data_IF_218808459301
#
_entry.id   IF_218808459301
#
_cell.length_a   1.000
_cell.length_b   1.000
_cell.length_c   1.000
_cell.angle_alpha   90.00
_cell.angle_beta   90.00
_cell.angle_gamma   90.00
#
_symmetry.space_group_name_H-M   'P 1'
#
loop_
_entity.id
_entity.type
_entity.pdbx_description
1 polymer ?
#
# COMPACT_ATOMS: atom_id res chain seq x y z
N UNK A 1 -34.81 -32.72 -17.82
CA UNK A 1 -33.27 -33.41 -17.48
C UNK A 1 -32.59 -31.90 -16.96
N UNK A 2 -32.21 -32.10 -15.50
CA UNK A 2 -31.50 -30.63 -15.22
C UNK A 2 -30.23 -31.34 -15.16
N UNK A 3 -28.83 -31.09 -15.49
CA UNK A 3 -28.13 -31.29 -15.41
C UNK A 3 -27.12 -30.16 -14.02
N UNK A 4 -27.48 -30.79 -13.15
CA UNK A 4 -26.32 -30.57 -12.11
C UNK A 4 -25.10 -30.31 -12.02
N UNK A 5 -24.03 -29.12 -12.02
CA UNK A 5 -23.06 -28.84 -12.47
C UNK A 5 -22.48 -29.43 -11.35
N UNK A 6 -21.88 -30.53 -10.81
CA UNK A 6 -20.85 -30.77 -9.50
C UNK A 6 -19.84 -29.83 -9.86
N UNK A 7 -19.24 -28.79 -9.10
CA UNK A 7 -17.91 -27.85 -8.48
C UNK A 7 -17.43 -28.81 -8.40
N UNK A 8 -16.70 -29.48 -8.77
CA UNK A 8 -15.23 -30.25 -8.17
C UNK A 8 -14.81 -29.52 -7.45
N UNK A 9 -14.42 -30.13 -5.80
CA UNK A 9 -13.51 -29.25 -4.71
C UNK A 9 -11.80 -29.18 -5.53
N UNK A 10 -11.83 -27.79 -6.01
CA UNK A 10 -10.16 -28.06 -5.90
C UNK A 10 -9.11 -28.28 -5.28
N UNK A 11 -8.43 -29.40 -5.50
CA UNK A 11 -7.28 -29.95 -4.59
C UNK A 11 -6.80 -28.96 -4.02
N UNK A 12 -7.04 -28.99 -2.85
CA UNK A 12 -6.02 -27.36 -2.04
C UNK A 12 -4.88 -28.76 -1.93
N UNK A 13 -3.58 -28.19 -2.47
CA UNK A 13 -2.26 -29.23 -2.43
C UNK A 13 -1.76 -28.64 -0.97
N UNK A 14 -1.04 -30.05 -0.64
CA UNK A 14 -0.52 -30.36 1.40
C UNK A 14 -0.31 -28.58 1.38
N UNK A 15 -0.22 -27.93 2.34
CA UNK A 15 0.83 -27.09 2.78
C UNK A 15 1.90 -26.97 3.09
N UNK A 16 2.62 -25.99 2.52
CA UNK A 16 4.18 -26.20 2.82
C UNK A 16 4.31 -25.84 4.13
N UNK A 17 5.02 -26.92 4.58
CA UNK A 17 5.28 -26.64 6.23
C UNK A 17 7.14 -26.14 6.59
N UNK A 18 7.06 -24.90 6.76
CA UNK A 18 8.80 -24.56 7.09
C UNK A 18 8.26 -24.59 8.64
N UNK A 19 9.36 -25.28 9.43
CA UNK A 19 9.53 -26.02 10.84
C UNK A 19 10.66 -25.61 10.71
N UNK A 20 11.18 -25.54 12.69
CA UNK A 20 12.48 -24.96 13.18
C UNK A 20 12.51 -24.62 14.36
N UNK A 21 13.60 -23.43 14.51
CA UNK A 21 14.17 -22.32 15.24
C UNK A 21 14.65 -21.95 14.30
N UNK A 22 14.82 -20.43 14.51
CA UNK A 22 15.72 -19.21 14.58
C UNK A 22 16.10 -19.34 13.03
N UNK A 23 15.09 -19.52 12.04
CA UNK A 23 14.89 -19.64 10.35
C UNK A 23 15.13 -18.19 9.86
N UNK A 24 16.07 -17.89 8.98
CA UNK A 24 16.15 -16.85 8.26
C UNK A 24 16.34 -17.03 7.05
N UNK A 25 14.59 -16.76 6.26
CA UNK A 25 14.45 -17.33 4.32
C UNK A 25 13.42 -17.03 4.10
N UNK A 26 13.74 -16.19 2.38
CA UNK A 26 12.50 -16.22 1.81
C UNK A 26 12.02 -16.95 1.24
N UNK A 27 10.94 -17.30 1.12
CA UNK A 27 10.02 -18.47 0.40
C UNK A 27 8.75 -17.52 -1.01
N UNK A 28 9.30 -18.31 -2.09
CA UNK A 28 7.97 -17.50 -2.67
C UNK A 28 6.92 -18.92 -2.98
N UNK A 29 5.53 -18.22 -2.67
CA UNK A 29 4.57 -18.31 -2.73
C UNK A 29 4.02 -18.86 -4.17
N UNK A 30 4.06 -20.06 -4.24
CA UNK A 30 2.75 -20.42 -5.68
C UNK A 30 1.46 -20.09 -5.50
N UNK A 31 0.62 -19.55 -6.77
CA UNK A 31 -0.41 -18.90 -6.62
C UNK A 31 -1.36 -19.75 -6.09
N UNK A 32 -2.18 -19.24 -4.59
CA UNK A 32 -2.87 -20.19 -3.80
C UNK A 32 -2.21 -21.13 -2.92
N UNK A 33 -0.84 -20.92 -2.43
CA UNK A 33 0.85 -22.14 -2.13
C UNK A 33 -0.51 -21.76 -0.59
N UNK A 34 -1.07 -22.65 0.30
CA UNK A 34 -0.96 -22.52 1.69
C UNK A 34 0.47 -22.69 2.48
N UNK A 35 0.94 -21.96 3.28
CA UNK A 35 2.06 -21.98 3.71
C UNK A 35 1.77 -22.11 5.63
N UNK A 36 2.41 -23.33 6.35
CA UNK A 36 2.44 -23.28 7.61
C UNK A 36 4.14 -23.15 8.63
N UNK A 37 3.90 -22.27 9.33
CA UNK A 37 5.18 -21.58 9.92
C UNK A 37 4.73 -22.68 11.36
N UNK A 38 5.73 -23.56 11.53
CA UNK A 38 5.69 -23.95 12.76
C UNK A 38 7.04 -23.87 13.66
N UNK A 39 7.18 -23.07 15.03
CA UNK A 39 8.51 -23.03 15.62
C UNK A 39 8.91 -21.84 16.14
N UNK A 40 10.05 -21.32 16.47
CA UNK A 40 10.03 -20.26 17.29
C UNK A 40 11.42 -19.47 16.58
N UNK A 41 11.32 -17.91 16.90
CA UNK A 41 11.68 -16.93 16.55
C UNK A 41 12.34 -16.95 15.16
N UNK A 42 11.50 -17.01 14.13
CA UNK A 42 11.83 -17.44 12.54
C UNK A 42 11.70 -15.92 12.41
N UNK A 43 12.38 -15.45 11.06
CA UNK A 43 12.50 -14.12 10.38
C UNK A 43 12.26 -14.76 8.98
N UNK A 44 10.69 -14.66 8.20
CA UNK A 44 10.84 -15.13 7.20
C UNK A 44 9.94 -14.20 6.24
N UNK A 45 10.57 -14.03 5.06
CA UNK A 45 9.56 -13.53 3.90
C UNK A 45 8.82 -13.83 3.10
N UNK A 46 7.60 -14.09 2.78
CA UNK A 46 6.63 -15.04 1.89
C UNK A 46 6.51 -14.21 0.99
N UNK A 47 6.89 -14.46 -0.36
CA UNK A 47 6.55 -13.50 -1.51
C UNK A 47 5.37 -14.01 -2.43
N UNK A 48 4.68 -13.14 -3.38
CA UNK A 48 3.78 -13.52 -4.17
C UNK A 48 2.48 -13.90 -3.38
N UNK A 49 1.88 -14.60 -4.55
CA UNK A 49 0.04 -14.97 -3.83
C UNK A 49 0.00 -16.33 -3.03
N UNK A 50 0.09 -15.99 -1.70
CA UNK A 50 -0.18 -17.32 -1.07
C UNK A 50 -1.66 -17.30 -0.38
N UNK A 51 -2.17 -18.58 -0.33
CA UNK A 51 -3.27 -18.81 0.25
C UNK A 51 -3.40 -18.24 1.53
N UNK A 52 -3.48 -19.62 2.09
CA UNK A 52 -3.50 -19.89 4.01
C UNK A 52 -2.74 -19.63 4.51
N UNK A 53 -1.85 -18.51 5.18
CA UNK A 53 -0.57 -18.44 5.78
C UNK A 53 -1.09 -18.86 7.44
N UNK A 54 -0.36 -19.73 7.60
CA UNK A 54 -0.97 -20.56 9.13
C UNK A 54 0.55 -20.33 9.83
N UNK A 55 0.84 -19.21 11.36
CA UNK A 55 1.85 -18.97 11.37
C UNK A 55 1.90 -19.63 13.32
N UNK A 56 2.42 -20.39 13.55
CA UNK A 56 2.22 -21.09 15.05
C UNK A 56 3.69 -20.92 15.87
N UNK A 57 3.51 -21.23 16.73
CA UNK A 57 4.73 -20.45 17.97
C UNK A 57 5.12 -19.70 18.63
N UNK A 58 6.35 -19.41 18.75
CA UNK A 58 6.93 -18.17 19.68
C UNK A 58 7.33 -17.09 18.94
N UNK A 59 7.72 -15.84 19.02
CA UNK A 59 8.52 -14.69 18.64
C UNK A 59 8.88 -14.92 17.07
N UNK A 60 8.27 -15.13 16.49
CA UNK A 60 8.45 -15.77 14.57
C UNK A 60 8.02 -13.95 14.04
N UNK A 61 9.11 -13.46 13.42
CA UNK A 61 8.71 -12.51 12.57
C UNK A 61 8.35 -13.05 11.12
N UNK A 62 7.37 -12.36 10.34
CA UNK A 62 6.69 -12.92 8.92
C UNK A 62 6.30 -12.05 8.45
N UNK A 63 6.79 -11.44 6.97
CA UNK A 63 6.48 -10.38 6.00
C UNK A 63 5.68 -11.39 5.19
N UNK A 64 4.60 -10.93 4.71
CA UNK A 64 3.84 -11.47 3.57
C UNK A 64 3.31 -10.83 2.67
N UNK A 65 3.58 -11.17 1.32
CA UNK A 65 3.50 -9.73 0.23
C UNK A 65 1.80 -10.28 0.11
N UNK A 66 1.52 -11.14 -0.84
CA UNK A 66 -0.20 -11.58 -0.73
C UNK A 66 -0.42 -12.50 -0.16
N UNK A 67 -1.97 -12.69 0.42
CA UNK A 67 -2.13 -13.82 1.40
C UNK A 67 -4.16 -13.20 1.04
N UNK A 68 -4.71 -14.54 1.43
CA UNK A 68 -6.26 -14.87 1.24
C UNK A 68 -6.55 -14.91 2.89
N UNK A 69 -5.53 -15.42 3.85
CA UNK A 69 -6.28 -15.61 5.18
C UNK A 69 -4.64 -16.02 6.09
N UNK A 70 -4.81 -14.78 6.88
CA UNK A 70 -3.75 -15.25 8.23
C UNK A 70 -4.61 -15.97 9.32
N UNK A 71 -4.25 -16.92 10.01
CA UNK A 71 -3.77 -17.83 11.11
C UNK A 71 -2.64 -17.24 12.22
N UNK A 72 -2.89 -16.84 13.14
CA UNK A 72 -1.43 -16.81 14.28
C UNK A 72 -1.84 -17.27 15.11
N UNK A 73 -0.97 -18.58 16.04
CA UNK A 73 -1.34 -18.83 16.95
C UNK A 73 -0.11 -19.11 17.99
N UNK A 74 0.09 -18.87 19.49
CA UNK A 74 1.07 -18.55 20.45
C UNK A 74 1.15 -17.31 20.86
N UNK A 75 2.40 -17.16 21.20
CA UNK A 75 3.05 -15.93 21.57
C UNK A 75 4.27 -15.40 21.11
N UNK A 76 3.57 -14.00 20.57
CA UNK A 76 4.87 -12.55 20.54
C UNK A 76 4.90 -12.84 18.73
N UNK A 77 4.26 -13.44 18.06
CA UNK A 77 4.45 -13.70 16.97
C UNK A 77 3.69 -12.32 15.85
N UNK A 78 4.92 -11.23 15.12
CA UNK A 78 4.84 -10.33 14.80
C UNK A 78 4.72 -10.76 12.93
N UNK A 79 3.18 -10.70 12.60
CA UNK A 79 3.30 -10.31 11.44
C UNK A 79 2.84 -9.48 10.39
N UNK A 80 3.34 -9.09 9.42
CA UNK A 80 3.13 -7.89 8.37
C UNK A 80 2.79 -8.22 6.69
N UNK A 81 1.51 -7.98 6.66
CA UNK A 81 0.77 -8.52 5.55
C UNK A 81 0.74 -7.17 4.38
N UNK A 82 0.98 -7.03 3.10
CA UNK A 82 0.63 -5.83 2.11
C UNK A 82 -0.45 -6.15 1.21
N UNK A 83 -1.04 -7.55 0.35
CA UNK A 83 -2.02 -7.66 -0.63
C UNK A 83 -3.00 -8.55 0.21
N UNK A 84 -4.32 -8.24 0.01
CA UNK A 84 -5.76 -8.84 0.70
C UNK A 84 -5.86 -9.52 -0.71
N UNK A 85 -5.90 -10.88 -0.67
CA UNK A 85 -6.31 -11.77 -1.78
C UNK A 85 -7.55 -12.55 -1.40
N UNK A 86 -8.21 -12.03 -0.73
CA UNK A 86 -9.51 -12.75 0.24
C UNK A 86 -10.58 -12.46 -0.95
N UNK A 87 -11.23 -11.85 -1.46
CA UNK A 87 -11.81 -11.27 -2.50
C UNK A 87 -12.76 -9.96 -1.50
N UNK A 88 -12.27 -10.12 -0.20
CA UNK A 88 -13.17 -9.20 0.98
C UNK A 88 -12.45 -7.57 0.91
N UNK A 89 -13.97 -7.00 1.94
CA UNK A 89 -12.44 -5.36 2.29
C UNK A 89 -11.94 -5.35 2.95
N UNK A 90 -11.98 -6.25 4.18
CA UNK A 90 -10.76 -6.94 4.83
C UNK A 90 -10.22 -8.05 5.11
N UNK A 91 -8.87 -8.20 5.21
CA UNK A 91 -8.34 -9.36 5.48
C UNK A 91 -8.92 -10.48 6.62
N UNK A 92 -9.48 -11.53 6.22
CA UNK A 92 -9.80 -12.14 7.43
C UNK A 92 -8.41 -12.87 8.02
N UNK A 93 -8.53 -12.85 9.39
CA UNK A 93 -7.44 -12.87 10.20
C UNK A 93 -7.72 -13.47 11.55
N UNK A 94 -7.46 -14.68 11.99
CA UNK A 94 -7.91 -15.29 13.22
C UNK A 94 -6.30 -15.00 14.16
N UNK A 95 -6.21 -14.68 15.32
CA UNK A 95 -4.97 -14.62 16.32
C UNK A 95 -5.32 -15.37 17.42
N UNK A 96 -4.58 -16.21 17.81
CA UNK A 96 -4.71 -16.80 19.31
C UNK A 96 -3.53 -16.91 19.90
N UNK A 97 -3.87 -17.14 21.48
CA UNK A 97 -2.90 -17.08 22.19
C UNK A 97 -2.42 -15.75 22.70
N UNK A 98 -1.17 -15.28 22.87
CA UNK A 98 -0.59 -13.48 23.72
C UNK A 98 0.32 -13.09 22.83
N UNK A 99 0.21 -11.59 22.75
CA UNK A 99 0.86 -10.61 22.09
C UNK A 99 1.20 -11.21 20.82
N UNK A 100 0.45 -11.72 20.17
CA UNK A 100 0.51 -11.69 18.51
C UNK A 100 0.25 -10.33 18.14
N UNK A 101 0.71 -9.85 17.08
CA UNK A 101 0.69 -8.33 16.45
C UNK A 101 0.79 -8.94 14.66
N UNK A 102 -0.32 -8.28 14.26
CA UNK A 102 -0.67 -8.52 12.68
C UNK A 102 -0.98 -6.99 12.01
N UNK A 103 -0.29 -6.52 11.30
CA UNK A 103 -0.10 -5.15 10.86
C UNK A 103 -0.23 -5.25 9.41
N UNK A 104 -0.73 -4.52 8.70
CA UNK A 104 -0.77 -4.35 7.35
C UNK A 104 0.06 -3.11 7.18
N UNK A 105 1.05 -3.90 6.20
CA UNK A 105 2.19 -2.90 5.64
C UNK A 105 1.44 -2.04 4.74
N UNK A 106 2.40 -0.32 4.78
CA UNK A 106 1.80 0.33 4.02
C UNK A 106 2.04 0.20 2.77
N UNK A 107 1.96 0.73 1.40
CA UNK A 107 1.46 -0.17 0.08
C UNK A 107 3.29 0.30 -0.37
N UNK A 108 4.12 -0.23 -0.96
CA UNK A 108 5.38 0.01 -1.47
C UNK A 108 5.10 1.58 -1.51
N UNK A 109 5.65 2.19 -1.37
CA UNK A 109 5.68 4.01 -1.74
C UNK A 109 5.86 4.29 -3.16
N UNK A 110 4.27 4.25 -3.89
CA UNK A 110 4.31 4.02 -5.33
C UNK A 110 5.70 4.88 -6.05
N UNK A 111 6.05 4.40 -7.27
CA UNK A 111 7.18 5.08 -7.96
C UNK A 111 6.74 6.82 -7.91
N UNK A 112 7.32 7.27 -7.87
CA UNK A 112 7.11 9.24 -7.62
C UNK A 112 6.42 9.57 -9.33
N UNK A 113 5.16 9.87 -9.28
CA UNK A 113 4.87 10.40 -10.35
C UNK A 113 5.28 11.75 -10.67
N UNK A 114 5.74 11.57 -12.23
CA UNK A 114 6.42 13.04 -12.77
C UNK A 114 5.60 13.16 -14.00
N UNK A 115 5.34 14.45 -14.09
CA UNK A 115 4.51 15.40 -15.00
C UNK A 115 5.38 16.86 -15.52
N UNK A 116 5.84 16.44 -16.71
CA UNK A 116 6.45 17.50 -17.09
C UNK A 116 5.95 18.30 -18.52
N UNK A 117 6.33 19.56 -18.97
CA UNK A 117 5.77 20.03 -20.02
C UNK A 117 5.78 21.21 -20.01
N UNK A 118 4.91 21.89 -21.35
CA UNK A 118 4.90 23.35 -21.16
C UNK A 118 3.22 23.35 -21.74
N UNK A 119 2.24 24.09 -21.42
CA UNK A 119 1.01 24.46 -22.23
C UNK A 119 0.20 23.28 -21.83
N UNK A 120 -1.16 23.27 -21.55
CA UNK A 120 -2.18 21.90 -21.66
C UNK A 120 -2.54 21.24 -20.83
N UNK A 121 -3.93 20.91 -20.86
CA UNK A 121 -4.22 19.75 -19.74
C UNK A 121 -3.83 18.36 -19.36
N UNK A 122 -3.23 18.02 -18.36
CA UNK A 122 -2.96 16.68 -17.80
C UNK A 122 -3.42 16.18 -16.69
N UNK A 123 -4.01 14.48 -16.68
CA UNK A 123 -4.66 14.41 -15.86
C UNK A 123 -4.18 12.69 -15.27
N UNK A 124 -4.15 12.42 -13.89
CA UNK A 124 -3.28 11.40 -13.24
C UNK A 124 -3.98 10.80 -12.37
N UNK A 125 -3.72 9.77 -11.51
CA UNK A 125 -4.19 9.20 -10.64
C UNK A 125 -3.14 8.85 -9.55
N UNK A 126 -3.29 9.10 -8.08
CA UNK A 126 -2.28 8.96 -7.48
C UNK A 126 -3.24 7.43 -6.85
N UNK A 127 -1.69 6.78 -6.19
CA UNK A 127 -2.44 5.62 -5.60
C UNK A 127 -2.00 6.33 -3.92
N UNK A 128 -2.61 5.61 -3.07
CA UNK A 128 -2.29 5.67 -1.71
C UNK A 128 -0.97 6.29 -1.07
N UNK A 129 -0.84 7.46 -0.53
CA UNK A 129 0.61 8.04 -0.37
C UNK A 129 1.85 8.17 -1.12
N UNK A 130 1.40 8.11 -2.44
CA UNK A 130 2.41 8.19 -3.77
C UNK A 130 3.09 9.66 -3.66
N UNK A 131 4.22 10.07 -4.04
CA UNK A 131 4.41 10.96 -4.58
C UNK A 131 4.77 11.86 -5.57
N UNK A 132 4.28 12.73 -6.02
CA UNK A 132 3.63 13.22 -7.56
C UNK A 132 4.88 14.69 -7.19
N UNK A 133 5.52 15.02 -8.85
CA UNK A 133 6.27 15.95 -8.95
C UNK A 133 5.59 16.69 -10.47
N UNK A 134 5.26 17.92 -10.39
CA UNK A 134 5.22 18.70 -11.53
C UNK A 134 5.86 19.80 -11.97
N UNK A 135 6.33 19.00 -13.23
CA UNK A 135 7.50 20.54 -13.23
C UNK A 135 7.31 21.29 -14.55
N UNK A 136 7.02 22.57 -15.12
CA UNK A 136 6.91 23.11 -16.06
C UNK A 136 6.28 24.61 -16.28
N UNK A 137 5.66 24.78 -17.85
CA UNK A 137 5.23 26.40 -17.05
C UNK A 137 3.70 26.18 -18.06
N UNK A 138 2.67 26.90 -17.77
CA UNK A 138 1.59 26.68 -17.93
C UNK A 138 0.77 25.58 -18.41
N UNK A 139 0.91 24.41 -17.23
CA UNK A 139 0.35 23.02 -17.12
C UNK A 139 -0.96 23.42 -16.47
N UNK A 140 -2.13 22.50 -16.90
CA UNK A 140 -3.01 22.63 -16.00
C UNK A 140 -3.64 20.66 -15.43
N UNK A 141 -2.94 20.52 -14.37
CA UNK A 141 -3.20 19.46 -13.65
C UNK A 141 -3.90 19.04 -13.01
N UNK A 142 -4.96 17.61 -13.60
CA UNK A 142 -5.81 16.95 -12.41
C UNK A 142 -5.13 15.77 -11.89
N UNK A 143 -5.13 15.82 -10.40
CA UNK A 143 -4.75 14.44 -9.39
C UNK A 143 -6.08 14.07 -8.77
N UNK A 144 -6.39 12.67 -9.40
CA UNK A 144 -7.29 12.33 -8.63
C UNK A 144 -7.01 11.40 -8.00
N UNK A 145 -7.67 10.77 -7.10
CA UNK A 145 -7.24 9.81 -5.40
C UNK A 145 -6.06 10.84 -4.34
N UNK A 146 -5.34 9.39 -3.76
CA UNK A 146 -5.03 10.16 -2.12
C UNK A 146 -3.32 10.44 -2.60
N UNK A 147 -2.87 11.53 -3.33
CA UNK A 147 -1.33 11.36 -3.12
C UNK A 147 -0.76 11.78 -1.66
N UNK A 148 0.67 11.95 -1.64
CA UNK A 148 1.09 11.98 -0.42
C UNK A 148 1.63 12.92 -0.39
N UNK A 149 2.85 12.85 -1.26
CA UNK A 149 3.44 14.73 -0.92
C UNK A 149 3.42 15.06 -2.61
N UNK A 150 3.12 16.32 -2.73
CA UNK A 150 2.85 16.96 -4.41
C UNK A 150 4.47 17.98 -4.03
N UNK A 151 4.79 18.12 -4.99
CA UNK A 151 5.76 18.98 -5.31
C UNK A 151 5.59 19.98 -7.34
N UNK A 152 5.28 20.90 -7.09
CA UNK A 152 5.34 22.21 -8.14
C UNK A 152 5.86 23.11 -8.47
N UNK A 153 6.55 23.01 -9.62
CA UNK A 153 7.62 23.67 -9.73
C UNK A 153 7.65 24.48 -11.41
N UNK A 154 8.54 25.65 -11.62
CA UNK A 154 7.99 26.67 -12.76
C UNK A 154 7.06 27.46 -13.14
N UNK A 155 6.47 27.37 -13.85
CA UNK A 155 5.32 29.33 -13.59
C UNK A 155 4.41 28.55 -13.99
N UNK A 156 3.03 29.48 -13.80
CA UNK A 156 1.88 29.76 -14.11
C UNK A 156 1.33 28.16 -14.38
N UNK A 157 1.96 27.46 -13.43
CA UNK A 157 1.18 26.32 -13.41
C UNK A 157 -0.38 25.98 -12.51
N UNK A 158 -1.60 25.09 -12.74
CA UNK A 158 -3.14 25.03 -12.31
C UNK A 158 -2.63 23.60 -11.87
N UNK A 159 -3.06 23.42 -10.78
CA UNK A 159 -3.03 21.59 -10.60
C UNK A 159 -3.87 22.13 -8.78
N UNK A 160 -4.71 20.93 -9.46
CA UNK A 160 -6.01 20.70 -8.64
C UNK A 160 -5.93 18.91 -8.56
N UNK A 161 -5.91 18.78 -6.88
CA UNK A 161 -5.81 17.20 -6.44
C UNK A 161 -7.02 17.05 -5.41
N UNK A 162 -7.82 15.73 -5.63
CA UNK A 162 -8.63 15.30 -4.64
C UNK A 162 -8.46 15.27 -3.08
N UNK A 163 -7.05 14.09 -2.89
CA UNK A 163 -6.20 14.34 -1.44
C UNK A 163 -5.23 14.21 -1.71
N UNK A 164 -4.15 15.45 -0.60
CA UNK A 164 -2.96 15.47 -0.28
C UNK A 164 -2.58 15.43 0.92
N UNK A 165 -1.20 15.06 1.63
CA UNK A 165 -0.83 15.03 3.20
C UNK A 165 0.29 15.86 3.17
N UNK A 166 0.59 16.70 1.54
CA UNK A 166 1.52 18.17 2.12
C UNK A 166 1.91 18.24 0.70
N UNK A 167 2.07 19.72 0.58
CA UNK A 167 2.36 20.06 -0.75
C UNK A 167 3.42 21.29 -0.36
N UNK A 168 4.16 21.16 -1.32
CA UNK A 168 5.38 22.32 -1.63
C UNK A 168 5.27 22.52 -3.40
N UNK A 169 5.67 24.10 -3.37
CA UNK A 169 5.73 24.78 -4.37
C UNK A 169 7.03 25.55 -4.84
N UNK A 170 7.71 25.54 -5.78
CA UNK A 170 8.75 26.56 -6.17
C UNK A 170 8.84 27.06 -7.50
N UNK A 171 8.96 28.45 -7.60
CA UNK A 171 8.37 29.27 -8.88
C UNK A 171 8.19 30.15 -8.94
N UNK A 172 7.13 30.67 -9.99
CA UNK A 172 6.17 31.93 -10.26
C UNK A 172 4.71 31.72 -10.69
N UNK A 173 3.54 31.98 -10.38
CA UNK A 173 2.15 32.13 -10.19
C UNK A 173 2.19 30.61 -10.53
N UNK A 174 1.86 29.84 -9.65
CA UNK A 174 1.88 28.59 -9.46
C UNK A 174 0.40 28.65 -8.34
N UNK A 175 -0.38 27.86 -8.89
CA UNK A 175 -2.03 27.83 -8.19
C UNK A 175 -2.06 26.48 -7.95
N UNK A 176 -2.39 25.79 -6.65
CA UNK A 176 -2.35 24.68 -5.96
C UNK A 176 -3.93 24.63 -5.10
N UNK A 177 -4.61 23.44 -5.76
CA UNK A 177 -5.79 23.35 -4.85
C UNK A 177 -6.04 22.23 -4.82
N UNK A 178 -6.61 21.56 -3.53
CA UNK A 178 -6.89 20.29 -3.18
C UNK A 178 -7.99 20.52 -2.23
N UNK A 179 -8.99 19.23 -2.09
CA UNK A 179 -10.20 18.47 -2.16
C UNK A 179 -9.76 18.15 -0.57
N UNK A 180 -9.08 17.30 -0.31
CA UNK A 180 -9.19 17.03 1.01
C UNK A 180 -7.34 16.61 2.35
N UNK A 181 -7.56 17.11 3.29
CA UNK A 181 -6.30 17.14 3.66
C UNK A 181 -6.15 15.76 4.04
N UNK A 182 -4.85 15.31 3.80
CA UNK A 182 -4.31 13.89 4.36
C UNK A 182 -3.81 13.62 5.53
N UNK A 183 -2.98 14.64 6.12
CA UNK A 183 -1.55 14.65 6.54
C UNK A 183 -2.61 14.47 8.43
N UNK A 184 -3.61 13.96 9.10
CA UNK A 184 -3.68 14.53 9.73
C UNK A 184 -3.94 15.37 10.86
N UNK A 185 -3.68 16.51 10.39
CA UNK A 185 -3.27 18.00 10.89
C UNK A 185 -4.82 18.80 10.79
N UNK A 186 -4.71 19.56 11.37
CA UNK A 186 -5.87 20.70 11.70
C UNK A 186 -5.52 21.50 10.42
N UNK A 187 -4.26 21.62 9.71
CA UNK A 187 -4.13 22.72 8.32
C UNK A 187 -2.99 21.59 7.71
N UNK A 188 -3.24 22.02 6.03
CA UNK A 188 -2.35 21.21 5.11
C UNK A 188 -1.25 21.32 5.74
N UNK A 189 0.12 21.03 5.89
CA UNK A 189 1.53 20.93 5.71
C UNK A 189 1.73 21.77 4.15
N UNK A 190 1.78 23.42 4.09
CA UNK A 190 1.99 23.68 2.68
C UNK A 190 3.50 24.81 2.85
N UNK A 191 4.51 24.44 1.79
CA UNK A 191 5.77 25.46 1.97
C UNK A 191 5.26 25.87 0.07
N UNK A 192 5.75 27.12 0.15
CA UNK A 192 5.48 27.97 -0.82
C UNK A 192 6.86 28.95 -1.15
N UNK A 193 7.56 28.93 -2.38
CA UNK A 193 8.86 29.43 -2.28
C UNK A 193 8.72 30.60 -3.79
N UNK A 194 9.11 31.37 -3.97
CA UNK A 194 9.08 32.53 -5.26
C UNK A 194 8.03 33.61 -4.96
N UNK A 195 7.36 33.69 -6.38
CA UNK A 195 6.73 34.99 -6.37
C UNK A 195 5.17 34.31 -6.80
N UNK A 196 4.20 35.01 -6.13
CA UNK A 196 2.49 34.68 -6.33
C UNK A 196 2.25 32.95 -6.57
N UNK A 197 2.99 32.23 -5.70
CA UNK A 197 2.39 30.73 -5.30
C UNK A 197 1.31 31.12 -4.46
N UNK A 198 0.29 30.13 -4.96
CA UNK A 198 -0.85 30.50 -4.21
C UNK A 198 -1.34 28.73 -4.00
N UNK A 199 -1.35 28.29 -2.65
CA UNK A 199 -1.86 26.88 -2.17
C UNK A 199 -3.60 27.10 -1.15
N UNK A 200 -4.10 26.78 -1.49
CA UNK A 200 -5.70 26.79 -1.01
C UNK A 200 -6.70 25.29 -1.56
N UNK A 201 -7.88 25.39 0.06
CA UNK A 201 -8.61 24.41 -0.68
C UNK A 201 -9.31 24.44 -1.39
N UNK A 202 -9.82 23.45 -2.41
CA UNK A 202 -10.71 24.14 -3.70
C UNK A 202 -12.01 24.70 -3.36
#
# INVERSE_FOLDING_TARGET
MSFLLLALPALAGTPHVIQGAGLQKTHACSAGQDITVQGSAHELVLTGDCGVVDIQGASNEVKVDGVARLVVSGSMNKVVWSRNLSGQPKLPIQKTGTMNEVTHAPPPAAAPLVITGAGGAKNASCSPGQAVSVSGSNLAVTLTGDCGKLEVDGSSNAVAVDGVASVHVTGTSNKVTWARNLSGQSRLPTSTEGVMNEVGPR
#
